data_IF_572242453195
#
_entry.id   IF_572242453195
#
_cell.length_a   1.000
_cell.length_b   1.000
_cell.length_c   1.000
_cell.angle_alpha   90.00
_cell.angle_beta   90.00
_cell.angle_gamma   90.00
#
_symmetry.space_group_name_H-M   'P 1'
#
loop_
_entity.id
_entity.type
_entity.pdbx_description
1 polymer ?
#
# COMPACT_ATOMS: atom_id res chain seq x y z
N UNK A 1 11.32 -11.87 -13.90
CA UNK A 1 11.33 -12.31 -12.22
C UNK A 1 10.21 -13.07 -12.12
N UNK A 2 10.13 -13.62 -11.02
CA UNK A 2 9.43 -15.37 -10.54
C UNK A 2 8.47 -14.66 -9.41
N UNK A 3 7.47 -15.31 -9.86
CA UNK A 3 5.58 -14.89 -9.59
C UNK A 3 6.14 -15.82 -7.71
N UNK A 4 6.61 -16.57 -7.96
CA UNK A 4 6.95 -17.23 -6.91
C UNK A 4 7.46 -16.70 -5.53
N UNK A 5 8.79 -15.93 -6.01
CA UNK A 5 9.70 -15.02 -5.13
C UNK A 5 9.16 -14.19 -4.49
N UNK A 6 8.38 -13.68 -5.44
CA UNK A 6 7.20 -12.27 -4.40
C UNK A 6 6.44 -13.06 -3.60
N UNK A 7 5.71 -13.90 -4.37
CA UNK A 7 4.88 -14.83 -3.28
C UNK A 7 5.29 -15.11 -1.90
N UNK A 8 6.44 -16.13 -2.26
CA UNK A 8 7.00 -16.19 -0.49
C UNK A 8 7.22 -14.92 0.00
N UNK A 9 7.75 -13.90 -0.39
CA UNK A 9 8.30 -12.72 -0.07
C UNK A 9 7.14 -11.52 0.65
N UNK A 10 5.81 -11.32 0.06
CA UNK A 10 4.56 -11.48 0.77
C UNK A 10 4.14 -12.35 1.97
N UNK A 11 4.28 -13.44 1.49
CA UNK A 11 4.20 -14.62 2.92
C UNK A 11 4.89 -14.27 4.14
N UNK A 12 6.50 -14.07 3.80
CA UNK A 12 7.21 -13.41 5.16
C UNK A 12 7.19 -12.77 5.37
N UNK A 13 6.53 -11.33 4.65
CA UNK A 13 5.85 -9.90 5.06
C UNK A 13 4.62 -9.90 5.78
N UNK A 14 3.83 -11.25 5.52
CA UNK A 14 2.78 -11.38 6.38
C UNK A 14 2.44 -11.68 7.59
N UNK A 15 4.03 -12.47 8.06
CA UNK A 15 4.30 -13.05 9.29
C UNK A 15 5.49 -12.67 10.21
N UNK A 16 6.30 -11.98 9.55
CA UNK A 16 7.36 -11.23 10.10
C UNK A 16 7.19 -9.40 10.32
N UNK A 17 6.47 -8.73 9.41
CA UNK A 17 5.86 -7.60 9.28
C UNK A 17 7.31 -7.19 8.40
N UNK A 18 7.22 -5.59 8.33
CA UNK A 18 8.10 -4.74 6.96
C UNK A 18 9.69 -4.83 7.99
N UNK A 19 10.53 -4.85 7.21
CA UNK A 19 11.58 -4.76 7.52
C UNK A 19 11.67 -3.23 8.56
N UNK A 20 12.29 -3.27 9.66
CA UNK A 20 12.91 -1.97 10.17
C UNK A 20 14.41 -2.25 10.55
N UNK A 21 15.01 -0.96 9.60
CA UNK A 21 15.00 -0.10 8.73
C UNK A 21 13.78 -0.77 8.09
N UNK A 22 13.04 0.33 7.39
CA UNK A 22 12.02 0.16 5.79
C UNK A 22 13.49 0.27 4.83
N UNK A 23 13.38 -0.38 3.48
CA UNK A 23 14.40 -0.65 2.76
C UNK A 23 14.93 1.09 1.76
N UNK A 24 15.99 1.51 1.68
CA UNK A 24 15.77 2.69 1.27
C UNK A 24 16.47 2.33 -0.26
N UNK A 25 17.17 1.37 -0.46
CA UNK A 25 17.39 0.77 -2.20
C UNK A 25 17.48 -0.49 -2.35
N UNK A 26 17.04 -1.03 -3.86
CA UNK A 26 16.86 -2.38 -4.30
C UNK A 26 18.46 -3.45 -3.81
N UNK A 27 17.79 -4.10 -3.07
CA UNK A 27 19.10 -5.22 -2.85
C UNK A 27 19.99 -5.82 -4.58
N UNK A 28 21.01 -5.88 -4.31
CA UNK A 28 21.50 -6.49 -5.37
C UNK A 28 20.84 -7.45 -6.06
N UNK A 29 20.17 -8.02 -7.14
CA UNK A 29 19.68 -9.03 -8.01
C UNK A 29 17.70 -9.56 -7.28
N UNK A 30 17.29 -8.63 -6.45
CA UNK A 30 15.75 -8.84 -5.80
C UNK A 30 14.75 -8.23 -7.22
N UNK A 31 15.18 -6.96 -7.43
CA UNK A 31 14.70 -6.78 -8.57
C UNK A 31 12.72 -6.13 -7.96
N UNK A 32 12.81 -6.36 -6.52
CA UNK A 32 11.70 -5.81 -5.66
C UNK A 32 12.53 -5.30 -4.29
N UNK A 33 10.94 -4.45 -3.74
CA UNK A 33 11.58 -3.92 -2.52
C UNK A 33 9.89 -3.68 -1.91
N UNK A 34 9.96 -4.29 -0.13
CA UNK A 34 8.49 -3.87 0.36
C UNK A 34 8.85 -2.54 0.76
N UNK A 35 7.21 -1.91 0.31
CA UNK A 35 6.84 -0.12 0.68
C UNK A 35 5.44 -0.55 1.70
N UNK A 36 4.90 -1.44 1.67
CA UNK A 36 3.80 -1.44 2.54
C UNK A 36 3.66 -2.51 3.18
N UNK A 37 2.90 -2.33 4.39
CA UNK A 37 1.83 -3.77 5.10
C UNK A 37 1.02 -3.39 5.37
N UNK A 38 -0.78 -3.94 5.67
CA UNK A 38 -1.41 -4.15 6.27
C UNK A 38 -2.21 -4.84 6.75
N UNK A 39 -3.06 -4.93 7.50
CA UNK A 39 -3.65 -6.00 8.39
C UNK A 39 -5.16 -5.77 9.08
N UNK A 40 -6.26 -6.08 8.33
CA UNK A 40 -7.31 -6.09 9.21
C UNK A 40 -8.02 -7.06 9.28
N UNK A 41 -7.58 -7.88 10.39
CA UNK A 41 -8.32 -9.43 10.87
C UNK A 41 -7.96 -9.98 9.79
N UNK A 42 -8.91 -10.63 9.15
CA UNK A 42 -8.31 -11.89 8.33
C UNK A 42 -8.26 -11.16 6.48
N UNK A 43 -8.06 -10.37 6.60
CA UNK A 43 -7.61 -9.82 5.54
C UNK A 43 -6.10 -8.95 5.35
N UNK A 44 -5.66 -8.95 4.36
CA UNK A 44 -4.14 -7.90 4.13
C UNK A 44 -3.67 -7.56 3.03
N UNK A 45 -2.81 -6.60 2.83
CA UNK A 45 -2.36 -5.81 1.93
C UNK A 45 -0.82 -5.75 2.16
N UNK A 46 -0.12 -6.46 0.99
CA UNK A 46 1.45 -6.15 0.71
C UNK A 46 1.65 -5.33 -0.43
N UNK A 47 2.69 -4.23 -0.35
CA UNK A 47 2.84 -3.61 -1.72
C UNK A 47 4.17 -3.39 -1.25
N UNK A 48 4.84 -3.97 -2.96
CA UNK A 48 6.26 -3.78 -3.51
C UNK A 48 6.61 -2.99 -4.60
N UNK A 49 7.75 -2.16 -3.97
CA UNK A 49 8.08 -1.34 -6.08
C UNK A 49 9.01 -2.71 -6.17
N UNK A 50 9.43 -2.43 -8.26
CA UNK A 50 9.86 -3.68 -8.51
C UNK A 50 10.51 -2.47 -9.59
N UNK A 51 11.59 -3.25 -9.88
CA UNK A 51 12.61 -2.56 -11.24
C UNK A 51 12.95 -3.65 -11.86
N UNK A 52 12.14 -3.60 -12.94
CA UNK A 52 12.73 -3.68 -14.37
C UNK A 52 14.09 -2.90 -14.62
N UNK A 53 15.24 -4.04 -14.71
CA UNK A 53 16.06 -3.30 -15.14
C UNK A 53 16.16 -2.98 -17.07
N UNK A 54 17.40 -2.65 -17.25
CA UNK A 54 17.71 -2.03 -19.20
C UNK A 54 17.02 -1.32 -19.51
N UNK A 55 17.69 -0.02 -20.38
CA UNK A 55 17.27 1.08 -20.42
C UNK A 55 16.52 2.02 -21.83
N UNK A 56 16.16 1.29 -22.55
CA UNK A 56 16.38 1.56 -24.25
C UNK A 56 14.74 2.05 -23.89
N UNK A 57 13.66 1.66 -23.88
CA UNK A 57 12.14 1.51 -23.70
C UNK A 57 10.90 1.85 -22.98
N UNK A 58 11.42 1.87 -21.64
CA UNK A 58 10.69 1.92 -20.81
C UNK A 58 9.78 1.00 -20.26
N UNK A 59 8.60 0.83 -19.46
CA UNK A 59 8.37 1.28 -18.39
C UNK A 59 9.49 1.34 -17.36
N UNK A 60 9.47 2.70 -16.53
CA UNK A 60 10.42 2.61 -15.34
C UNK A 60 9.77 1.38 -14.22
N UNK A 61 10.38 1.84 -12.84
CA UNK A 61 9.79 1.16 -12.10
C UNK A 61 8.54 1.19 -11.25
N UNK A 62 8.28 0.21 -10.98
CA UNK A 62 6.16 0.26 -10.56
C UNK A 62 6.01 -0.23 -8.94
N UNK A 63 4.79 -0.11 -9.02
CA UNK A 63 4.27 -0.73 -7.61
C UNK A 63 3.18 -1.51 -7.81
N UNK A 64 3.20 -2.80 -6.73
CA UNK A 64 2.22 -3.64 -7.07
C UNK A 64 1.51 -3.47 -5.72
N UNK A 65 0.48 -3.83 -5.67
CA UNK A 65 -0.26 -4.50 -4.12
C UNK A 65 -0.93 -5.50 -4.33
N UNK A 66 -0.57 -6.74 -3.05
CA UNK A 66 -1.05 -7.70 -3.76
C UNK A 66 -2.15 -8.15 -1.78
N UNK A 67 -3.17 -8.39 -3.09
CA UNK A 67 -4.17 -8.61 -1.47
C UNK A 67 -4.55 -10.35 -1.14
N UNK A 68 -4.72 -10.80 0.24
CA UNK A 68 -4.36 -12.03 0.58
C UNK A 68 -5.38 -12.32 1.85
N UNK A 69 -6.59 -12.97 1.93
CA UNK A 69 -7.16 -13.52 3.50
C UNK A 69 -7.03 -14.50 3.85
N UNK A 70 -6.58 -14.68 4.85
CA UNK A 70 -6.67 -15.40 6.41
C UNK A 70 -7.90 -16.69 6.23
N UNK A 71 -7.60 -17.95 5.81
CA UNK A 71 -8.43 -18.93 5.61
C UNK A 71 -8.05 -20.72 6.81
N UNK A 72 -8.25 -20.70 7.78
CA UNK A 72 -8.22 -21.94 8.31
C UNK A 72 -6.53 -21.63 8.91
N UNK A 73 -6.26 -20.63 9.55
CA UNK A 73 -5.00 -20.42 9.60
C UNK A 73 -3.79 -19.68 8.47
N UNK A 74 -3.97 -20.08 7.23
CA UNK A 74 -2.94 -19.98 6.50
C UNK A 74 -3.07 -18.55 5.45
N UNK A 75 -2.76 -17.75 4.98
CA UNK A 75 -2.97 -16.83 3.59
C UNK A 75 -2.93 -16.89 2.32
N UNK A 76 -4.27 -16.67 2.21
CA UNK A 76 -4.59 -17.47 0.34
C UNK A 76 -4.33 -15.97 -0.36
N UNK A 77 -3.55 -15.75 -1.73
CA UNK A 77 -3.27 -14.43 -1.99
C UNK A 77 -4.95 -14.22 -2.83
N UNK A 78 -5.70 -13.74 -3.00
CA UNK A 78 -6.81 -13.21 -3.64
C UNK A 78 -6.13 -12.02 -5.35
N UNK A 79 -5.18 -11.97 -5.35
CA UNK A 79 -4.87 -11.19 -5.93
C UNK A 79 -4.09 -10.08 -5.99
N UNK A 80 -3.84 -9.31 -7.46
CA UNK A 80 -3.68 -7.81 -6.73
C UNK A 80 -3.71 -6.82 -8.26
N UNK A 81 -3.17 -5.58 -7.81
CA UNK A 81 -3.28 -4.41 -9.38
C UNK A 81 -2.04 -3.54 -9.02
N UNK A 82 -1.35 -3.06 -9.87
CA UNK A 82 0.11 -2.35 -10.44
C UNK A 82 -0.27 -1.36 -11.02
N UNK A 83 1.03 -0.29 -10.78
CA UNK A 83 0.79 1.24 -11.52
C UNK A 83 2.04 1.33 -11.61
N UNK A 84 2.83 2.04 -12.42
CA UNK A 84 3.91 3.16 -12.98
C UNK A 84 4.22 4.29 -11.61
N UNK A 85 5.18 3.22 -11.18
CA UNK A 85 5.96 4.58 -10.45
C UNK A 85 6.56 5.65 -10.73
N UNK A 86 6.67 6.64 -10.00
CA UNK A 86 7.55 8.33 -9.67
C UNK A 86 8.94 7.38 -10.11
N UNK A 87 9.81 8.26 -11.00
CA UNK A 87 11.39 7.86 -11.03
C UNK A 87 11.98 8.36 -9.94
N UNK A 88 11.57 8.67 -8.64
CA UNK A 88 11.93 8.72 -7.33
C UNK A 88 10.97 8.43 -6.11
N UNK A 89 10.45 7.24 -6.67
CA UNK A 89 9.64 6.60 -5.49
C UNK A 89 10.05 6.46 -4.04
N UNK A 90 11.39 5.96 -3.75
CA UNK A 90 11.62 6.15 -2.52
C UNK A 90 12.08 7.81 -1.83
N UNK A 91 11.67 8.56 -2.50
CA UNK A 91 12.14 10.16 -1.92
C UNK A 91 11.14 10.45 -0.93
N UNK A 92 10.88 10.42 0.13
CA UNK A 92 10.46 11.57 1.03
C UNK A 92 10.08 12.97 0.96
N UNK A 93 8.56 13.27 0.40
CA UNK A 93 8.57 14.77 0.22
C UNK A 93 7.76 14.81 1.29
N UNK A 94 7.68 16.88 1.25
CA UNK A 94 6.85 17.52 2.69
C UNK A 94 5.75 17.42 2.00
N UNK A 95 5.36 18.35 3.06
CA UNK A 95 3.77 18.74 2.81
C UNK A 95 3.42 19.65 1.57
N UNK A 96 4.67 20.56 1.70
CA UNK A 96 4.43 21.63 0.71
C UNK A 96 4.75 21.26 -0.67
N UNK A 97 5.58 20.27 -1.04
CA UNK A 97 5.31 19.61 -2.45
C UNK A 97 4.47 18.79 -2.73
N UNK A 98 4.12 17.98 -1.87
CA UNK A 98 2.78 17.72 -1.92
C UNK A 98 1.46 18.25 -2.07
N UNK A 99 1.42 19.44 -1.98
CA UNK A 99 0.52 20.03 -1.14
C UNK A 99 -0.39 20.02 0.01
N UNK A 100 -0.16 18.21 0.57
CA UNK A 100 -1.15 17.94 1.68
C UNK A 100 -0.03 16.91 2.32
N UNK A 101 -0.39 16.39 3.43
CA UNK A 101 0.13 15.43 3.98
C UNK A 101 -0.13 13.66 3.76
N UNK A 102 -0.81 13.47 3.60
CA UNK A 102 -1.86 12.41 2.73
C UNK A 102 -2.38 12.22 1.56
N UNK A 103 -1.94 11.30 0.36
CA UNK A 103 -2.25 11.23 -0.76
C UNK A 103 -2.59 10.24 -1.30
N UNK A 104 -3.35 9.65 -1.74
CA UNK A 104 -4.11 8.30 -2.23
C UNK A 104 -3.72 8.42 -3.77
N UNK A 105 -2.69 7.31 -4.07
CA UNK A 105 -2.40 7.52 -5.53
C UNK A 105 -2.97 6.31 -5.67
N UNK A 106 -2.91 5.50 -5.32
CA UNK A 106 -3.56 4.33 -6.11
C UNK A 106 -4.91 3.23 -5.10
N UNK A 107 -5.54 2.44 -5.27
CA UNK A 107 -6.55 1.36 -5.02
C UNK A 107 -6.89 0.60 -5.65
N UNK A 108 -7.46 -0.89 -5.15
CA UNK A 108 -7.83 -1.77 -5.56
C UNK A 108 -8.76 -2.77 -4.65
N UNK A 109 -9.54 -3.46 -5.59
CA UNK A 109 -10.54 -4.41 -4.65
C UNK A 109 -10.58 -5.93 -5.63
N UNK A 110 -10.45 -6.99 -4.70
CA UNK A 110 -10.25 -7.90 -4.98
C UNK A 110 -11.49 -9.12 -4.47
N UNK A 111 -11.67 -9.83 -5.61
CA UNK A 111 -12.71 -11.01 -4.41
C UNK A 111 -12.81 -11.96 -3.53
N UNK A 112 -13.42 -11.64 -2.54
CA UNK A 112 -12.60 -12.91 -0.77
C UNK A 112 -13.19 -14.07 -1.56
N UNK A 113 -14.19 -14.71 -2.74
CA UNK A 113 -15.15 -15.63 -3.07
C UNK A 113 -15.13 -15.69 -4.34
N UNK A 114 -13.82 -15.69 -4.85
CA UNK A 114 -13.62 -16.12 -6.08
C UNK A 114 -14.31 -17.50 -6.70
N UNK A 115 -14.61 -18.40 -6.12
CA UNK A 115 -14.48 -20.02 -6.19
C UNK A 115 -16.10 -20.41 -5.68
N UNK A 116 -17.01 -19.01 -5.34
CA UNK A 116 -18.26 -19.91 -5.65
C UNK A 116 -19.37 -19.77 -6.59
N UNK A 117 -20.15 -21.20 -6.89
CA UNK A 117 -20.55 -21.02 -7.90
C UNK A 117 -21.88 -19.84 -7.95
N UNK A 118 -22.23 -19.25 -6.81
CA UNK A 118 -22.88 -17.81 -7.12
C UNK A 118 -23.00 -16.70 -6.31
N UNK A 119 -22.56 -15.63 -7.05
CA UNK A 119 -22.37 -14.55 -6.77
C UNK A 119 -22.93 -13.52 -5.39
N UNK A 120 -24.30 -14.40 -5.06
CA UNK A 120 -24.48 -13.57 -4.02
C UNK A 120 -23.66 -13.74 -2.37
N UNK A 121 -23.71 -12.91 -2.15
CA UNK A 121 -22.69 -12.56 -0.52
C UNK A 121 -21.31 -12.00 -1.11
N UNK A 122 -20.77 -12.04 -2.50
CA UNK A 122 -19.17 -11.86 -2.50
C UNK A 122 -18.60 -10.52 -1.74
N UNK A 123 -18.10 -11.25 -0.43
CA UNK A 123 -17.03 -10.10 0.28
C UNK A 123 -15.86 -9.41 -0.50
N UNK A 124 -15.71 -8.25 -0.88
CA UNK A 124 -14.20 -7.83 -1.28
C UNK A 124 -13.03 -7.11 -0.34
N UNK A 125 -12.03 -7.38 -1.08
CA UNK A 125 -11.01 -7.30 -0.17
C UNK A 125 -10.91 -5.51 -0.99
N UNK A 126 -11.06 -4.06 -0.46
CA UNK A 126 -10.87 -3.42 -0.85
C UNK A 126 -8.96 -2.91 -0.39
N UNK A 127 -8.20 -2.02 -0.63
CA UNK A 127 -6.74 -1.92 -0.49
C UNK A 127 -6.90 -0.55 -1.33
N UNK A 128 -5.94 0.54 -0.65
CA UNK A 128 -5.79 2.19 -0.73
C UNK A 128 -4.02 1.75 -0.46
N UNK A 129 -3.41 2.83 -1.38
CA UNK A 129 -1.92 3.04 -1.43
C UNK A 129 -1.89 3.95 -1.26
N UNK A 130 -1.28 4.80 -0.41
CA UNK A 130 -0.60 6.15 0.14
C UNK A 130 0.35 6.88 0.00
N UNK A 131 0.75 7.92 -0.19
CA UNK A 131 1.92 8.51 -0.02
C UNK A 131 1.99 9.60 1.31
N UNK A 132 2.41 9.99 2.50
CA UNK A 132 2.85 10.25 3.30
C UNK A 132 3.69 11.06 2.98
N UNK A 133 3.68 12.55 4.02
CA UNK A 133 4.53 13.52 3.76
C UNK A 133 5.70 13.66 5.06
N UNK A 134 6.59 14.19 4.92
CA UNK A 134 7.82 14.51 5.71
C UNK A 134 7.62 14.41 6.97
N UNK A 135 7.03 15.48 7.67
CA UNK A 135 6.15 15.76 8.75
C UNK A 135 5.07 14.87 9.25
N UNK A 136 4.59 13.51 8.76
CA UNK A 136 3.82 12.48 9.16
C UNK A 136 4.34 10.93 9.63
N UNK A 137 4.65 11.08 11.11
CA UNK A 137 5.67 10.14 11.77
C UNK A 137 4.43 8.61 11.82
N UNK A 138 3.20 9.01 11.95
CA UNK A 138 2.45 7.84 11.73
C UNK A 138 1.05 8.01 11.39
N UNK A 139 0.25 6.65 10.79
CA UNK A 139 -1.13 6.89 10.66
C UNK A 139 -1.84 6.07 11.20
N UNK A 140 -3.35 6.31 11.49
CA UNK A 140 -4.21 6.24 11.80
C UNK A 140 -4.98 5.61 11.52
N UNK A 141 -5.66 4.71 11.62
CA UNK A 141 -7.05 3.73 10.58
C UNK A 141 -7.91 2.84 11.42
N UNK A 142 -8.98 3.74 11.95
CA UNK A 142 -9.85 3.52 13.14
C UNK A 142 -8.62 3.08 14.52
N UNK A 143 -8.90 2.01 15.09
CA UNK A 143 -8.02 1.45 16.20
C UNK A 143 -6.66 1.00 15.92
N UNK A 144 -6.10 0.94 14.52
CA UNK A 144 -4.69 0.59 13.67
C UNK A 144 -3.86 1.81 13.87
N UNK A 145 -2.34 1.56 14.40
CA UNK A 145 -1.59 2.63 14.11
C UNK A 145 -0.76 1.55 14.16
N UNK A 146 -0.04 2.88 12.59
CA UNK A 146 0.87 2.54 11.74
C UNK A 146 2.07 3.42 11.74
N UNK A 147 3.44 2.71 12.34
CA UNK A 147 4.43 3.78 11.86
C UNK A 147 4.70 4.00 9.43
N UNK A 148 5.34 5.29 9.83
CA UNK A 148 4.57 5.63 8.48
C UNK A 148 6.67 5.34 8.24
N UNK A 149 6.87 4.26 6.89
CA UNK A 149 8.28 4.02 6.44
C UNK A 149 8.89 5.22 6.30
N UNK A 150 10.49 5.55 6.12
CA UNK A 150 11.26 6.90 5.72
C UNK A 150 10.89 7.01 4.09
N UNK A 151 10.66 5.95 3.35
CA UNK A 151 10.15 6.74 2.02
C UNK A 151 8.92 6.80 1.83
N UNK A 152 8.06 6.72 2.60
CA UNK A 152 6.91 7.75 2.84
C UNK A 152 5.62 6.73 2.24
N UNK A 153 5.75 5.66 2.07
CA UNK A 153 4.64 4.71 1.58
C UNK A 153 3.82 3.94 2.30
N UNK A 154 2.32 4.12 2.56
CA UNK A 154 2.09 3.49 3.04
C UNK A 154 0.44 2.32 2.48
N UNK A 155 0.11 1.26 2.85
CA UNK A 155 -1.01 0.31 1.92
C UNK A 155 -1.98 0.26 3.31
N UNK A 156 -3.38 0.39 2.62
CA UNK A 156 -3.98 0.27 3.88
C UNK A 156 -5.25 -0.59 3.21
N UNK A 157 -5.58 -1.68 4.00
CA UNK A 157 -6.97 -2.69 3.67
C UNK A 157 -8.56 -2.80 4.53
N UNK A 158 -9.13 -3.48 3.54
CA UNK A 158 -10.66 -2.98 4.57
C UNK A 158 -11.81 -4.09 3.79
N UNK A 159 -11.92 -4.68 4.76
CA UNK A 159 -13.32 -5.54 4.22
C UNK A 159 -14.69 -5.53 4.43
N UNK A 160 -14.70 -3.76 4.49
CA UNK A 160 -15.89 -2.91 4.60
C UNK A 160 -16.43 -2.17 3.67
N UNK A 161 -17.51 -2.17 3.39
CA UNK A 161 -18.19 -1.98 1.85
C UNK A 161 -17.75 -0.06 2.18
N UNK A 162 -18.37 0.64 3.35
CA UNK A 162 -17.84 1.72 3.81
C UNK A 162 -15.58 1.88 3.53
N UNK A 163 -15.22 3.00 2.87
CA UNK A 163 -13.61 3.01 3.23
C UNK A 163 -13.40 3.89 4.58
N UNK A 164 -12.17 3.79 5.44
CA UNK A 164 -12.03 3.95 6.63
C UNK A 164 -11.34 5.02 6.28
N UNK A 165 -11.40 5.96 7.44
CA UNK A 165 -10.88 7.47 7.48
C UNK A 165 -9.76 7.24 8.08
N UNK A 166 -8.75 7.79 7.68
CA UNK A 166 -7.10 7.99 7.55
C UNK A 166 -6.65 8.91 8.53
N UNK A 167 -6.20 9.02 9.41
CA UNK A 167 -5.68 10.41 10.09
C UNK A 167 -3.94 10.02 10.34
N UNK A 168 -3.45 11.62 9.35
CA UNK A 168 -1.86 11.64 9.18
C UNK A 168 -1.11 12.53 10.64
N UNK A 169 -0.48 11.46 11.42
CA UNK A 169 -0.03 11.85 12.63
C UNK A 169 1.09 12.55 12.33
N UNK A 170 1.47 13.63 13.20
CA UNK A 170 2.93 14.31 13.28
C UNK A 170 3.28 13.31 14.50
N UNK A 171 5.01 13.09 14.96
CA UNK A 171 5.91 12.52 15.98
C UNK A 171 5.20 12.77 17.51
N UNK A 172 4.43 13.90 17.37
CA UNK A 172 3.82 13.96 18.49
C UNK A 172 2.50 13.51 18.98
N UNK A 173 2.02 12.66 17.94
CA UNK A 173 0.55 11.85 17.76
C UNK A 173 -0.26 13.05 17.46
N UNK A 174 -0.16 14.80 17.37
CA UNK A 174 -0.99 15.99 16.79
C UNK A 174 -1.60 15.18 15.29
N UNK A 175 -2.91 15.40 15.08
CA UNK A 175 -3.34 15.23 13.69
C UNK A 175 -3.16 16.25 12.70
N UNK A 176 -2.52 16.02 11.54
CA UNK A 176 -2.25 16.78 10.77
C UNK A 176 -2.99 16.97 9.52
N UNK A 177 -3.59 15.51 9.11
CA UNK A 177 -4.41 15.86 7.83
C UNK A 177 -5.09 14.24 7.96
N UNK A 178 -6.96 14.45 7.39
CA UNK A 178 -7.40 13.73 7.53
C UNK A 178 -7.77 13.08 6.02
N UNK A 179 -8.01 11.39 5.68
CA UNK A 179 -7.92 11.38 4.32
C UNK A 179 -9.22 10.27 4.22
N UNK A 180 -10.37 10.51 3.91
CA UNK A 180 -11.21 9.29 3.54
C UNK A 180 -11.49 8.99 2.49
N UNK A 181 -10.89 7.59 2.87
CA UNK A 181 -10.94 6.28 1.56
C UNK A 181 -12.44 5.84 1.04
N UNK A 182 -13.23 6.15 1.20
CA UNK A 182 -15.06 5.80 1.48
C UNK A 182 -15.12 6.81 -0.33
N UNK A 183 -14.15 8.42 -0.14
CA UNK A 183 -14.58 9.17 -1.34
C UNK A 183 -13.44 8.86 -2.23
N UNK A 184 -14.11 8.91 -3.54
CA UNK A 184 -13.68 9.23 -5.00
C UNK A 184 -12.46 10.43 -4.56
N UNK A 185 -11.52 10.53 -5.13
CA UNK A 185 -10.23 11.29 -5.43
C UNK A 185 -10.87 12.59 -5.77
N UNK A 186 -10.96 13.46 -5.01
CA UNK A 186 -11.02 14.78 -6.15
C UNK A 186 -9.67 15.17 -6.64
N UNK A 187 -9.27 15.24 -7.61
CA UNK A 187 -8.42 15.70 -8.49
C UNK A 187 -7.81 17.27 -7.81
N UNK A 188 -6.29 17.24 -7.78
CA UNK A 188 -6.04 18.28 -7.30
C UNK A 188 -6.48 19.71 -8.44
N UNK A 189 -6.83 20.56 -7.85
CA UNK A 189 -6.95 21.94 -8.77
C UNK A 189 -5.84 21.69 -9.18
N UNK A 190 -5.35 22.12 -10.33
CA UNK A 190 -4.10 22.25 -10.67
C UNK A 190 -4.35 23.85 -11.36
N UNK A 191 -3.85 24.45 -9.69
CA UNK A 191 -4.00 26.53 -10.48
C UNK A 191 -2.50 26.25 -11.41
N UNK A 192 -2.75 26.89 -12.60
CA UNK A 192 -2.09 27.56 -13.51
C UNK A 192 -1.30 28.58 -13.35
#
# INVERSE_FOLDING_TARGET
MNHHEVREECLRLLRDGLPDPAPAAFDDGRGFLPLGLDMDGDVAVVTLLHNLGDPASGPGAFIEGFTFHRRDGEWMELGGGGGSAPDDALARRSSGEMGRHLLKYGSGRTVRNAGRLLPWGAKWVNEARLRASAEVARIRVGTRLMDVPEHGHVAVVWGSRQGPVVEALAADGSVLDTLDLGRQAVPARMSG
#
